data_IF_462429499508
#
_entry.id   IF_462429499508
#
_cell.length_a   1.000
_cell.length_b   1.000
_cell.length_c   1.000
_cell.angle_alpha   90.00
_cell.angle_beta   90.00
_cell.angle_gamma   90.00
#
_symmetry.space_group_name_H-M   'P 1'
#
loop_
_entity.id
_entity.type
_entity.pdbx_description
1 polymer ?
#
# COMPACT_ATOMS: atom_id res chain seq x y z
N UNK A 1 13.82 18.25 -4.27
CA UNK A 1 12.88 17.04 -5.20
C UNK A 1 13.96 16.56 -5.90
N UNK A 2 13.40 15.15 -5.56
CA UNK A 2 14.22 13.85 -6.39
C UNK A 2 13.49 13.50 -7.65
N UNK A 3 14.01 12.73 -8.47
CA UNK A 3 13.77 12.23 -9.34
C UNK A 3 12.35 11.44 -9.43
N UNK A 4 12.65 10.64 -8.25
CA UNK A 4 11.51 9.73 -7.95
C UNK A 4 10.25 10.71 -7.70
N UNK A 5 9.91 12.27 -6.82
CA UNK A 5 9.17 12.82 -6.66
C UNK A 5 8.58 13.16 -7.45
N UNK A 6 9.46 13.80 -8.98
CA UNK A 6 9.08 14.47 -9.85
C UNK A 6 8.03 13.03 -10.86
N UNK A 7 8.68 11.87 -11.21
CA UNK A 7 7.88 11.21 -11.82
C UNK A 7 6.61 11.03 -11.12
N UNK A 8 6.33 10.85 -9.89
CA UNK A 8 5.18 10.30 -9.11
C UNK A 8 4.26 11.84 -9.08
N UNK A 9 4.91 13.02 -9.33
CA UNK A 9 4.26 14.10 -9.06
C UNK A 9 3.75 14.46 -10.49
N UNK A 10 4.54 14.16 -11.56
CA UNK A 10 3.69 14.50 -13.12
C UNK A 10 3.10 13.66 -13.52
N UNK A 11 3.02 12.29 -13.41
CA UNK A 11 1.76 11.23 -13.16
C UNK A 11 0.03 11.63 -12.39
N UNK A 12 0.41 12.59 -10.72
CA UNK A 12 -0.63 12.54 -10.32
C UNK A 12 -0.88 13.84 -10.60
N UNK A 13 -0.59 14.75 -11.26
CA UNK A 13 -0.78 16.12 -11.68
C UNK A 13 -2.30 15.69 -12.92
N UNK A 14 -2.08 14.90 -13.41
CA UNK A 14 -2.68 14.46 -14.69
C UNK A 14 -4.33 14.20 -14.31
N UNK A 15 -4.70 13.51 -13.64
CA UNK A 15 -5.82 13.01 -12.42
C UNK A 15 -6.21 13.78 -11.27
N UNK A 16 -7.62 13.38 -10.98
CA UNK A 16 -7.88 13.56 -9.88
C UNK A 16 -8.49 12.64 -9.19
N UNK A 17 -8.34 12.14 -7.55
CA UNK A 17 -8.87 11.31 -6.63
C UNK A 17 -9.57 11.21 -5.85
N UNK A 18 -10.47 10.89 -5.39
CA UNK A 18 -11.97 11.49 -4.04
C UNK A 18 -10.68 10.90 -2.94
N UNK A 19 -9.86 9.53 -2.80
CA UNK A 19 -9.54 9.51 -1.48
C UNK A 19 -7.88 8.37 -2.07
N UNK A 20 -6.98 9.04 -1.23
CA UNK A 20 -5.66 8.31 -1.56
C UNK A 20 -5.08 8.28 -0.32
N UNK A 21 -4.24 6.78 -0.22
CA UNK A 21 -3.42 6.03 1.09
C UNK A 21 -1.69 6.48 0.64
N UNK A 22 -1.34 6.99 1.09
CA UNK A 22 0.13 6.85 1.05
C UNK A 22 0.58 6.17 2.40
N UNK A 23 1.76 5.06 2.57
CA UNK A 23 2.40 4.35 2.92
C UNK A 23 3.88 4.76 2.68
N UNK A 24 4.48 5.30 3.72
CA UNK A 24 5.89 5.64 3.11
C UNK A 24 6.37 5.84 4.74
N UNK A 25 7.70 5.71 4.70
CA UNK A 25 8.44 6.32 6.30
C UNK A 25 8.58 7.60 6.56
N UNK A 26 8.42 8.63 5.55
CA UNK A 26 8.51 10.21 6.09
C UNK A 26 7.71 10.89 4.63
N UNK A 27 7.20 12.17 5.85
CA UNK A 27 6.28 12.89 4.54
C UNK A 27 7.36 13.08 3.34
N UNK A 28 6.98 13.47 2.12
CA UNK A 28 7.64 13.80 1.16
C UNK A 28 6.96 15.19 0.34
N UNK A 29 7.74 15.85 -0.63
CA UNK A 29 7.12 16.70 -1.12
C UNK A 29 6.06 17.00 -1.93
N UNK A 30 5.65 15.60 -2.65
CA UNK A 30 4.46 15.21 -3.54
C UNK A 30 3.03 15.42 -2.99
N UNK A 31 3.03 15.03 -1.60
CA UNK A 31 1.65 14.68 -0.94
C UNK A 31 0.91 16.33 -0.94
N UNK A 32 1.69 17.16 -1.22
CA UNK A 32 0.65 18.41 -1.74
C UNK A 32 0.56 18.75 -2.85
N UNK A 33 0.99 18.08 -4.06
CA UNK A 33 1.04 17.95 -5.18
C UNK A 33 -0.29 16.97 -5.44
N UNK A 34 -0.92 16.22 -4.71
CA UNK A 34 -2.08 15.19 -5.41
C UNK A 34 -3.13 16.05 -5.52
N UNK A 35 -3.80 16.24 -6.38
CA UNK A 35 -4.97 16.58 -6.63
C UNK A 35 -6.06 15.21 -6.07
N UNK A 36 -6.49 15.45 -4.94
CA UNK A 36 -7.18 14.44 -3.88
C UNK A 36 -7.95 15.41 -2.99
N UNK A 37 -9.47 14.77 -2.81
CA UNK A 37 -10.20 15.18 -1.42
C UNK A 37 -9.71 14.88 -0.17
N UNK A 38 -9.35 13.36 -0.03
CA UNK A 38 -9.16 13.18 1.02
C UNK A 38 -7.57 11.98 1.05
N UNK A 39 -6.84 12.98 1.44
CA UNK A 39 -5.48 12.53 1.70
C UNK A 39 -5.14 11.28 3.21
N UNK A 40 -4.78 10.27 2.69
CA UNK A 40 -4.30 9.58 4.57
C UNK A 40 -2.98 9.32 4.16
N UNK A 41 -1.71 9.68 5.07
CA UNK A 41 -0.57 9.29 5.20
C UNK A 41 0.02 8.88 6.55
N UNK A 42 0.19 7.59 5.84
CA UNK A 42 1.17 7.02 7.03
C UNK A 42 2.18 6.20 6.99
N UNK A 43 3.03 5.40 8.38
CA UNK A 43 3.80 4.85 8.05
C UNK A 43 3.29 3.12 8.05
N UNK A 44 2.37 3.01 8.05
CA UNK A 44 1.59 1.52 8.56
C UNK A 44 2.34 0.21 8.88
N UNK A 45 2.73 -0.16 8.07
CA UNK A 45 3.20 -1.21 8.60
C UNK A 45 5.18 -1.12 8.79
N UNK A 46 5.50 0.17 8.09
CA UNK A 46 6.81 0.18 8.50
C UNK A 46 7.24 0.35 9.83
N UNK A 47 8.35 0.10 10.78
CA UNK A 47 8.95 0.04 11.98
C UNK A 47 9.48 1.66 11.74
N UNK A 48 8.99 2.86 11.71
CA UNK A 48 10.17 3.84 11.57
C UNK A 48 9.72 4.55 12.75
N UNK A 49 10.83 5.29 13.62
CA UNK A 49 10.98 6.25 14.71
C UNK A 49 11.11 7.60 14.31
N UNK A 50 10.68 8.73 14.46
CA UNK A 50 9.32 8.63 14.96
C UNK A 50 8.61 7.89 13.69
N UNK A 51 7.14 7.52 14.02
CA UNK A 51 6.02 7.18 13.23
C UNK A 51 5.42 8.25 12.43
N UNK A 52 5.24 8.37 10.80
CA UNK A 52 4.67 9.05 10.09
C UNK A 52 2.91 8.59 10.66
N UNK A 53 1.90 9.41 10.97
CA UNK A 53 1.05 8.94 10.96
C UNK A 53 0.27 7.86 11.84
N UNK A 54 -0.48 6.95 11.46
CA UNK A 54 -0.79 5.61 12.37
C UNK A 54 0.25 4.14 11.57
N UNK A 55 0.62 3.46 12.80
CA UNK A 55 1.18 2.33 12.67
C UNK A 55 -0.24 0.82 12.86
N UNK A 56 0.14 0.44 11.96
CA UNK A 56 -0.73 -1.18 11.99
C UNK A 56 0.01 -2.00 11.25
N UNK A 57 -1.02 -3.92 11.43
CA UNK A 57 -0.44 -4.79 10.93
C UNK A 57 -0.32 -4.63 9.53
N UNK A 58 0.44 -5.50 8.82
CA UNK A 58 0.55 -5.72 7.03
C UNK A 58 -0.83 -6.32 7.22
N UNK A 59 -1.32 -7.54 8.21
CA UNK A 59 -2.23 -7.93 7.39
C UNK A 59 -4.03 -7.81 7.83
N UNK A 60 -3.67 -6.84 9.11
CA UNK A 60 -4.87 -5.85 8.82
C UNK A 60 -5.22 -4.42 9.06
N UNK A 61 -5.37 -3.93 8.07
CA UNK A 61 -5.61 -2.10 7.54
C UNK A 61 -6.90 -1.53 8.23
N UNK A 62 -6.83 -0.78 8.81
CA UNK A 62 -8.05 -0.08 9.55
C UNK A 62 -8.51 0.94 8.56
N UNK A 63 -9.05 0.15 7.78
CA UNK A 63 -9.89 0.61 6.34
C UNK A 63 -10.70 0.05 5.80
N UNK A 64 -11.91 0.73 5.33
CA UNK A 64 -13.10 0.06 4.62
C UNK A 64 -13.09 -0.34 3.57
N UNK A 65 -13.66 -1.79 2.81
CA UNK A 65 -13.77 -2.22 1.90
C UNK A 65 -13.92 -0.68 0.66
N UNK A 66 -13.35 -1.49 -0.46
CA UNK A 66 -13.22 -0.08 -1.65
C UNK A 66 -12.65 1.44 -1.54
N UNK A 67 -12.33 1.56 -0.03
CA UNK A 67 -12.14 2.78 0.37
C UNK A 67 -11.72 4.14 -0.40
N UNK A 68 -10.53 3.42 -1.22
CA UNK A 68 -9.32 4.05 -1.86
C UNK A 68 -9.44 4.39 -3.55
N UNK A 69 -9.23 5.30 -4.13
CA UNK A 69 -9.28 5.40 -5.69
C UNK A 69 -7.66 5.34 -6.14
N UNK A 70 -7.00 5.61 -5.24
CA UNK A 70 -5.38 5.38 -4.72
C UNK A 70 -4.43 5.05 -3.88
N UNK A 71 -3.76 4.32 -4.01
CA UNK A 71 -2.55 3.73 -2.99
C UNK A 71 -1.24 3.63 -3.34
N UNK A 72 -0.36 4.65 -2.58
CA UNK A 72 0.73 5.08 -2.80
C UNK A 72 1.54 4.47 -1.81
N UNK A 73 2.49 3.29 -2.36
CA UNK A 73 3.57 2.46 -1.41
C UNK A 73 4.84 2.50 -1.95
N UNK A 74 5.08 3.61 -1.45
CA UNK A 74 6.38 4.80 -1.29
C UNK A 74 7.57 4.34 -0.34
N UNK A 75 8.50 3.52 -1.38
CA UNK A 75 8.96 2.55 -0.55
C UNK A 75 9.39 1.27 0.99
N UNK A 76 7.72 1.28 0.71
CA UNK A 76 7.32 0.17 1.89
C UNK A 76 6.71 -0.61 1.36
N UNK A 77 6.90 -1.37 0.23
CA UNK A 77 7.16 -2.79 -0.24
C UNK A 77 7.72 -3.59 0.05
N UNK A 78 7.13 -4.85 0.90
CA UNK A 78 7.68 -5.85 1.39
C UNK A 78 8.44 -6.83 0.32
N UNK A 79 9.60 -7.30 0.62
CA UNK A 79 10.08 -8.84 -0.33
C UNK A 79 9.65 -10.23 0.75
N UNK A 80 8.92 -10.03 1.72
CA UNK A 80 8.71 -11.72 2.50
C UNK A 80 7.25 -11.89 1.69
N UNK A 81 7.33 -13.32 0.86
CA UNK A 81 6.38 -14.47 0.42
C UNK A 81 4.80 -13.96 1.37
N UNK A 82 5.34 -14.39 2.66
CA UNK A 82 4.26 -14.33 3.62
C UNK A 82 3.49 -13.15 3.64
N UNK A 83 4.39 -12.42 4.22
CA UNK A 83 3.53 -10.44 4.13
C UNK A 83 3.49 -9.92 2.83
N UNK A 84 4.15 -10.12 1.73
CA UNK A 84 3.40 -9.90 0.10
C UNK A 84 1.95 -10.69 0.22
N UNK A 85 1.72 -11.48 0.04
CA UNK A 85 0.22 -12.27 0.04
C UNK A 85 -0.53 -11.48 0.92
N UNK A 86 -0.86 -10.72 2.28
CA UNK A 86 -1.19 -9.70 3.22
C UNK A 86 -1.46 -8.41 2.46
N UNK A 87 -0.05 -8.26 2.03
CA UNK A 87 -0.06 -6.51 1.21
C UNK A 87 -1.24 -6.69 -0.11
N UNK A 88 -1.20 -7.86 -0.84
CA UNK A 88 -1.83 -8.12 -1.85
C UNK A 88 -3.33 -8.10 -1.49
N UNK A 89 -3.97 -8.80 -0.52
CA UNK A 89 -5.45 -8.90 0.16
C UNK A 89 -6.01 -7.33 0.64
N UNK A 90 -4.80 -7.45 1.11
CA UNK A 90 -5.19 -5.47 1.74
C UNK A 90 -5.40 -4.33 0.77
N UNK A 91 -4.45 -4.68 -0.26
CA UNK A 91 -4.64 -3.62 -1.56
C UNK A 91 -6.19 -4.31 -2.28
N UNK A 92 -6.40 -5.72 -2.39
CA UNK A 92 -7.20 -5.75 -2.93
C UNK A 92 -8.78 -5.43 -2.28
N UNK A 93 -8.77 -5.57 -0.84
CA UNK A 93 -10.01 -4.89 -0.39
C UNK A 93 -9.71 -3.63 -0.25
N UNK A 94 -9.28 -2.71 0.41
CA UNK A 94 -8.52 -1.28 0.09
C UNK A 94 -9.15 -0.57 -0.78
N UNK A 95 -8.62 -1.39 -1.88
CA UNK A 95 -8.87 -0.28 -3.04
C UNK A 95 -9.89 -0.50 -3.57
N UNK A 96 -11.19 0.55 -4.84
CA UNK A 96 -11.78 0.29 -5.60
C UNK A 96 -10.99 0.05 -6.68
N UNK A 97 -12.48 -0.78 -7.65
CA UNK A 97 -12.26 -1.61 -8.76
C UNK A 97 -11.39 -1.03 -9.96
N UNK A 98 -11.45 0.01 -10.07
CA UNK A 98 -10.69 0.96 -10.98
C UNK A 98 -9.79 1.81 -10.50
N UNK A 99 -9.46 1.62 -8.97
CA UNK A 99 -8.19 1.83 -8.36
C UNK A 99 -6.82 1.77 -8.82
N UNK A 100 -5.97 2.45 -8.80
CA UNK A 100 -4.63 2.45 -9.22
C UNK A 100 -3.86 2.32 -7.96
N UNK A 101 -2.83 1.75 -7.81
CA UNK A 101 -1.70 1.57 -6.71
C UNK A 101 -0.15 1.44 -7.41
N UNK A 102 0.18 3.01 -6.51
CA UNK A 102 1.65 3.59 -7.52
C UNK A 102 2.58 2.37 -6.35
N UNK A 103 3.84 2.01 -6.78
CA UNK A 103 4.95 1.24 -5.55
C UNK A 103 6.09 2.16 -6.41
N UNK A 104 6.83 2.83 -5.52
CA UNK A 104 8.19 3.57 -5.94
C UNK A 104 8.72 2.53 -4.97
N UNK A 105 9.97 2.73 -5.56
CA UNK A 105 11.36 1.67 -5.13
C UNK A 105 12.62 2.45 -5.13
N UNK A 106 13.22 2.14 -4.46
CA UNK A 106 14.84 2.70 -4.23
C UNK A 106 16.04 1.52 -3.89
N UNK A 107 15.74 0.37 -4.29
CA UNK A 107 16.07 -0.53 -3.57
C UNK A 107 16.32 -1.78 -3.52
N UNK A 108 14.67 -2.08 -3.12
CA UNK A 108 14.36 -3.07 -2.07
C UNK A 108 14.31 -4.55 -2.62
N UNK A 109 13.67 -4.38 -4.25
CA UNK A 109 12.70 -5.03 -5.09
C UNK A 109 13.30 -4.55 -6.90
N UNK A 110 13.30 -5.99 -7.66
CA UNK A 110 13.46 -5.82 -8.57
C UNK A 110 12.48 -5.67 -9.44
N UNK A 111 12.18 -4.41 -10.71
CA UNK A 111 11.47 -4.23 -11.28
C UNK A 111 10.43 -5.62 -12.09
N UNK A 112 10.93 -6.37 -12.54
CA UNK A 112 10.54 -8.04 -12.86
C UNK A 112 9.90 -8.31 -12.07
N UNK A 113 10.43 -8.63 -10.56
CA UNK A 113 10.11 -9.43 -9.60
C UNK A 113 8.85 -8.71 -9.12
N UNK A 114 8.71 -7.22 -9.32
CA UNK A 114 7.86 -7.03 -8.98
C UNK A 114 6.46 -6.93 -9.96
N UNK A 115 6.57 -6.45 -11.07
CA UNK A 115 5.66 -6.83 -12.31
C UNK A 115 5.37 -8.22 -12.19
N UNK A 116 5.83 -8.97 -12.09
CA UNK A 116 5.38 -10.65 -12.34
C UNK A 116 4.48 -10.72 -11.13
N UNK A 117 4.18 -10.40 -9.97
CA UNK A 117 3.78 -10.35 -8.37
C UNK A 117 2.52 -9.77 -8.64
N UNK A 118 2.37 -8.48 -9.19
CA UNK A 118 1.40 -7.38 -9.44
C UNK A 118 0.26 -8.28 -10.40
N UNK A 119 1.13 -8.91 -11.86
CA UNK A 119 0.41 -9.74 -13.02
C UNK A 119 0.01 -10.62 -12.39
N UNK A 120 0.43 -11.65 -11.54
CA UNK A 120 -0.28 -12.86 -10.99
C UNK A 120 -1.28 -12.43 -9.92
N UNK A 121 -1.12 -11.58 -9.29
CA UNK A 121 -2.42 -11.04 -8.35
C UNK A 121 -3.62 -10.10 -8.87
N UNK A 122 -3.16 -10.24 -10.29
CA UNK A 122 -4.78 -9.38 -10.49
C UNK A 122 -4.56 -7.95 -10.98
N UNK A 123 -3.51 -7.60 -10.92
CA UNK A 123 -3.00 -5.82 -11.27
C UNK A 123 -2.04 -5.48 -12.41
N UNK A 124 -3.13 -4.62 -13.17
CA UNK A 124 -2.10 -4.95 -15.06
C UNK A 124 -1.15 -3.60 -14.52
N UNK A 125 -0.23 -3.61 -15.09
CA UNK A 125 0.86 -2.97 -15.16
C UNK A 125 0.14 -1.35 -16.40
N UNK A 126 0.12 -0.35 -15.63
CA UNK A 126 0.17 0.78 -16.65
C UNK A 126 0.98 1.64 -17.01
N UNK A 127 1.86 2.18 -16.40
CA UNK A 127 3.12 2.43 -16.49
C UNK A 127 4.15 2.33 -15.82
N UNK A 128 5.44 2.46 -16.46
CA UNK A 128 6.67 2.06 -15.81
C UNK A 128 7.71 2.63 -16.26
N UNK A 129 8.45 3.73 -15.13
CA UNK A 129 9.29 4.33 -15.43
C UNK A 129 10.49 4.26 -14.18
N UNK A 130 11.66 4.21 -15.14
CA UNK A 130 12.84 3.54 -13.98
C UNK A 130 13.49 5.40 -13.71
N UNK A 131 13.85 5.25 -12.24
CA UNK A 131 14.78 6.51 -12.00
C UNK A 131 16.28 6.90 -12.21
N UNK A 132 16.67 5.71 -12.86
CA UNK A 132 17.99 5.74 -13.45
C UNK A 132 17.75 5.87 -15.07
N UNK A 133 16.83 6.29 -15.67
CA UNK A 133 16.71 6.53 -17.06
C UNK A 133 17.85 7.01 -18.01
N UNK A 134 18.66 6.64 -19.07
CA UNK A 134 19.71 6.70 -19.76
C UNK A 134 19.26 6.80 -21.46
N UNK A 135 19.86 7.79 -21.97
CA UNK A 135 19.16 8.10 -23.44
C UNK A 135 19.34 6.99 -24.08
N UNK A 136 20.11 5.62 -23.74
CA UNK A 136 20.58 4.51 -24.61
C UNK A 136 19.29 3.64 -24.49
N UNK A 137 18.24 3.03 -25.37
CA UNK A 137 17.28 2.32 -25.31
C UNK A 137 17.56 1.01 -24.71
N UNK A 138 18.71 0.00 -25.45
CA UNK A 138 19.29 -1.36 -24.91
C UNK A 138 19.45 -1.38 -23.10
N UNK A 139 20.32 -0.50 -22.91
CA UNK A 139 20.56 -0.25 -21.60
C UNK A 139 19.21 -0.09 -20.96
N UNK A 140 18.79 0.65 -20.79
CA UNK A 140 17.62 0.73 -20.42
C UNK A 140 16.34 -0.31 -20.21
N UNK A 141 16.76 -0.93 -21.38
CA UNK A 141 15.87 -2.18 -21.31
C UNK A 141 16.30 -4.05 -20.22
N UNK A 142 17.70 -3.39 -20.30
CA UNK A 142 18.74 -4.22 -19.33
C UNK A 142 18.32 -3.45 -17.92
N UNK A 143 18.04 -2.31 -17.70
CA UNK A 143 17.40 -1.99 -16.70
C UNK A 143 16.45 -2.35 -16.18
N UNK A 144 15.59 -2.55 -17.04
CA UNK A 144 14.26 -2.87 -16.86
C UNK A 144 13.70 -4.25 -16.00
N UNK A 145 14.63 -4.99 -16.19
CA UNK A 145 15.07 -6.65 -15.69
C UNK A 145 15.65 -6.79 -14.24
N UNK A 146 16.73 -5.55 -14.10
CA UNK A 146 17.57 -5.88 -13.16
C UNK A 146 17.45 -4.55 -12.08
N UNK A 147 16.90 -3.25 -12.58
CA UNK A 147 16.45 -1.86 -11.96
C UNK A 147 15.91 -2.53 -10.64
N UNK A 148 16.25 -1.91 -9.12
CA UNK A 148 15.61 -1.84 -8.05
C UNK A 148 15.34 -0.44 -8.11
N UNK A 149 15.34 0.47 -8.82
CA UNK A 149 15.25 1.73 -8.82
C UNK A 149 14.25 2.40 -10.03
N UNK A 150 12.78 2.32 -9.69
CA UNK A 150 11.65 2.70 -10.20
C UNK A 150 10.42 3.33 -9.50
N UNK A 151 9.54 3.26 -10.85
CA UNK A 151 8.50 4.07 -9.98
C UNK A 151 7.34 3.49 -10.98
N UNK A 152 6.47 2.30 -10.76
CA UNK A 152 5.66 1.98 -11.28
C UNK A 152 4.06 2.08 -11.04
N UNK A 153 2.92 2.16 -11.83
CA UNK A 153 1.91 2.43 -11.42
C UNK A 153 0.96 1.22 -12.29
N UNK A 154 -0.44 0.61 -11.27
CA UNK A 154 -0.48 -0.93 -11.22
C UNK A 154 -2.02 -0.17 -11.15
N UNK A 155 -3.20 -0.23 -12.11
CA UNK A 155 -4.44 -0.69 -12.10
C UNK A 155 -5.17 -1.86 -11.69
N UNK A 156 -5.59 -1.84 -10.49
CA UNK A 156 -6.79 -2.98 -10.43
C UNK A 156 -7.52 -3.89 -11.63
N UNK A 157 -7.14 -5.14 -11.82
CA UNK A 157 -8.36 -5.68 -12.75
C UNK A 157 -9.49 -6.28 -12.75
N UNK A 158 -10.61 -5.65 -13.27
CA UNK A 158 -11.97 -6.33 -12.82
C UNK A 158 -12.31 -7.20 -13.18
N UNK A 159 -11.67 -8.06 -14.35
CA UNK A 159 -11.87 -9.62 -14.49
C UNK A 159 -10.79 -10.67 -14.25
N UNK A 160 -9.55 -9.80 -13.07
CA UNK A 160 -8.99 -11.15 -12.57
C UNK A 160 -9.75 -11.27 -10.81
N UNK A 161 -10.48 -11.76 -11.21
CA UNK A 161 -11.44 -12.24 -9.64
C UNK A 161 -10.87 -13.29 -9.15
N UNK A 162 -9.92 -12.90 -8.11
CA UNK A 162 -9.32 -13.57 -7.28
C UNK A 162 -10.65 -14.23 -6.25
N UNK A 163 -10.76 -15.35 -6.76
CA UNK A 163 -11.92 -15.83 -6.23
C UNK A 163 -12.24 -15.26 -4.54
N UNK A 164 -13.74 -14.68 -4.78
CA UNK A 164 -14.21 -14.00 -3.53
C UNK A 164 -14.90 -15.45 -2.74
N UNK A 165 -14.71 -16.42 -2.68
CA UNK A 165 -14.97 -17.59 -1.72
C UNK A 165 -13.80 -17.61 -1.19
N UNK A 166 -13.04 -16.88 -0.54
CA UNK A 166 -11.76 -16.56 0.06
C UNK A 166 -12.26 -15.11 1.43
N UNK A 167 -13.22 -14.33 0.65
CA UNK A 167 -13.37 -12.81 1.17
C UNK A 167 -14.85 -13.76 2.39
N UNK A 168 -15.26 -14.68 2.58
CA UNK A 168 -16.28 -15.35 3.28
C UNK A 168 -15.50 -15.52 4.42
N UNK A 169 -13.90 -16.01 4.36
CA UNK A 169 -13.48 -16.36 5.70
C UNK A 169 -12.69 -15.12 6.37
N UNK A 170 -12.54 -14.10 5.71
CA UNK A 170 -12.10 -12.86 6.59
C UNK A 170 -13.45 -11.88 6.32
N UNK A 171 -14.85 -12.39 5.97
CA UNK A 171 -15.85 -11.79 7.00
C UNK A 171 -16.73 -12.52 7.38
N UNK A 172 -15.57 -13.81 8.38
CA UNK A 172 -16.37 -14.30 9.74
C UNK A 172 -16.61 -13.06 10.86
N UNK A 173 -17.36 -12.73 11.18
CA UNK A 173 -17.52 -11.57 11.90
C UNK A 173 -16.99 -12.48 13.40
N UNK A 174 -15.70 -12.13 14.04
CA UNK A 174 -14.95 -12.14 15.00
C UNK A 174 -16.70 -12.82 16.14
N UNK A 175 -16.22 -14.52 16.51
CA UNK A 175 -16.90 -14.61 18.05
C UNK A 175 -16.76 -13.77 18.85
N UNK A 176 -17.78 -13.64 19.48
CA UNK A 176 -17.53 -12.57 21.19
C UNK A 176 -16.72 -13.41 21.70
N UNK A 177 -15.84 -13.98 21.67
CA UNK A 177 -14.65 -15.27 22.61
C UNK A 177 -13.60 -14.72 22.08
N UNK A 178 -13.61 -14.65 20.40
CA UNK A 178 -12.40 -14.44 19.80
C UNK A 178 -11.98 -13.09 19.78
N UNK A 179 -13.14 -11.80 19.94
CA UNK A 179 -13.01 -10.30 20.13
C UNK A 179 -12.58 -10.54 21.51
N UNK A 180 -13.47 -11.44 22.52
CA UNK A 180 -12.56 -10.89 24.29
C UNK A 180 -11.27 -11.62 24.05
N UNK A 181 -10.53 -12.23 23.37
CA UNK A 181 -9.24 -12.74 23.14
C UNK A 181 -8.45 -11.89 22.88
N UNK A 182 -8.72 -11.11 21.74
CA UNK A 182 -7.76 -10.12 21.00
C UNK A 182 -7.91 -8.95 21.72
N UNK A 183 -9.01 -8.54 22.86
CA UNK A 183 -8.72 -7.28 23.49
C UNK A 183 -8.04 -7.57 25.11
N UNK A 184 -7.71 -9.04 25.03
CA UNK A 184 -7.17 -9.61 26.57
C UNK A 184 -5.71 -9.59 26.67
N UNK A 185 -5.28 -8.99 25.64
CA UNK A 185 -3.77 -8.36 25.24
C UNK A 185 -3.45 -7.57 26.11
N UNK A 186 -2.53 -7.70 27.00
CA UNK A 186 -2.12 -7.10 28.47
C UNK A 186 -2.11 -5.48 28.33
N UNK A 187 -2.56 -4.65 26.97
CA UNK A 187 -2.30 -3.55 27.01
C UNK A 187 -3.62 -3.08 27.19
N UNK A 188 -4.79 -3.85 27.29
CA UNK A 188 -6.46 -2.95 27.44
C UNK A 188 -6.31 -3.12 28.98
N UNK A 189 -5.64 -3.39 29.47
CA UNK A 189 -5.66 -3.03 30.82
C UNK A 189 -5.37 -2.41 31.60
N UNK A 190 -4.54 -0.91 31.30
CA UNK A 190 -3.64 -0.08 31.27
C UNK A 190 -4.74 1.09 30.58
N UNK A 191 -5.60 1.06 30.13
CA UNK A 191 -6.48 2.50 29.37
C UNK A 191 -7.72 2.47 29.72
N UNK A 192 -8.14 1.01 30.93
CA UNK A 192 -9.46 1.25 31.31
C UNK A 192 -9.62 0.71 32.83
N UNK A 193 -8.19 0.60 33.57
CA UNK A 193 -8.22 -0.12 34.55
C UNK A 193 -8.23 0.90 36.01
N UNK A 194 -9.33 2.29 35.00
CA UNK A 194 -10.09 2.85 36.71
C UNK A 194 -11.19 3.96 36.39
N UNK A 195 -11.92 3.37 35.71
CA UNK A 195 -13.73 3.73 35.49
C UNK A 195 -13.90 2.33 35.95
N UNK A 196 -14.55 1.68 37.02
CA UNK A 196 -15.29 1.33 37.99
C UNK A 196 -14.96 0.94 38.95
N UNK A 197 -14.37 2.19 39.86
CA UNK A 197 -15.34 1.99 41.39
C UNK A 197 -15.94 3.42 41.65
N UNK A 198 -17.04 3.41 41.85
CA UNK A 198 -17.63 3.81 42.90
C UNK A 198 -19.49 3.66 43.03
N UNK A 199 -20.02 3.02 43.65
CA UNK A 199 -21.01 2.83 44.34
C UNK A 199 -22.26 2.22 43.28
#
# INVERSE_FOLDING_TARGET
MTNKERIITRYLSQRWYKKALIITAKEQNYFYKINVLKLVACSGYLKNEPPLGCVFDVEAWPFEHKFFDLIILDESFINCPALMKAIFNQLHFCLADDGEVIVACSGNISLYSLLSRFISNGFISKRVRLINYTGNFIVNMFKRIFSKYFVVVFKKDNYFSVDPLSVGELIKEPTKSEVAKIYSGGCAKEVYGNFHKEK
#
